data_IF_096046791131
#
_entry.id   IF_096046791131
#
_cell.length_a   1.000
_cell.length_b   1.000
_cell.length_c   1.000
_cell.angle_alpha   90.00
_cell.angle_beta   90.00
_cell.angle_gamma   90.00
#
_symmetry.space_group_name_H-M   'P 1'
#
loop_
_entity.id
_entity.type
_entity.pdbx_description
1 polymer ?
#
# COMPACT_ATOMS: atom_id res chain seq x y z
N UNK A 1 38.74 -84.55 -42.40
CA UNK A 1 39.49 -83.24 -42.89
C UNK A 1 38.20 -82.29 -43.38
N UNK A 2 37.32 -82.25 -44.13
CA UNK A 2 36.84 -81.01 -44.25
C UNK A 2 35.59 -80.62 -43.47
N UNK A 3 35.00 -81.82 -42.20
CA UNK A 3 34.02 -81.24 -41.25
C UNK A 3 35.39 -80.52 -40.07
N UNK A 4 36.02 -80.85 -39.85
CA UNK A 4 37.20 -80.34 -38.83
C UNK A 4 37.66 -79.14 -39.27
N UNK A 5 37.90 -78.73 -40.42
CA UNK A 5 37.79 -77.18 -41.09
C UNK A 5 36.94 -76.29 -41.15
N UNK A 6 35.52 -76.90 -41.36
CA UNK A 6 34.64 -76.41 -41.12
C UNK A 6 34.25 -75.75 -39.56
N UNK A 7 34.22 -76.81 -38.47
CA UNK A 7 34.38 -76.39 -36.88
C UNK A 7 35.20 -75.62 -36.46
N UNK A 8 36.30 -75.57 -36.95
CA UNK A 8 37.72 -74.66 -36.97
C UNK A 8 37.03 -73.32 -37.09
N UNK A 9 36.52 -73.32 -38.56
CA UNK A 9 36.05 -71.82 -38.83
C UNK A 9 34.43 -71.28 -38.09
N UNK A 10 33.66 -71.99 -37.90
CA UNK A 10 32.92 -71.63 -36.92
C UNK A 10 33.13 -71.00 -35.58
N UNK A 11 34.35 -71.40 -35.02
CA UNK A 11 35.17 -71.35 -33.68
C UNK A 11 35.63 -69.98 -33.70
N UNK A 12 35.81 -69.63 -34.70
CA UNK A 12 36.84 -68.34 -34.88
C UNK A 12 35.78 -66.84 -35.32
N UNK A 13 34.54 -67.23 -36.31
CA UNK A 13 33.89 -66.67 -36.17
C UNK A 13 33.24 -66.57 -35.11
N UNK A 14 32.64 -67.52 -34.04
CA UNK A 14 31.98 -67.66 -32.57
C UNK A 14 32.96 -66.37 -31.87
N UNK A 15 34.25 -66.96 -31.67
CA UNK A 15 35.16 -65.73 -31.19
C UNK A 15 35.35 -64.16 -31.65
N UNK A 16 35.10 -64.30 -33.17
CA UNK A 16 35.17 -62.52 -33.62
C UNK A 16 33.95 -61.88 -33.11
N UNK A 17 32.81 -62.85 -33.18
CA UNK A 17 31.63 -62.21 -32.28
C UNK A 17 31.68 -61.97 -31.15
N UNK A 18 32.43 -62.59 -30.04
CA UNK A 18 32.14 -62.01 -29.09
C UNK A 18 33.20 -61.24 -28.46
N UNK A 19 34.20 -61.14 -29.28
CA UNK A 19 35.47 -60.04 -29.45
C UNK A 19 34.75 -58.37 -29.72
N UNK A 20 33.93 -58.78 -30.56
CA UNK A 20 33.28 -57.62 -31.19
C UNK A 20 32.17 -57.32 -30.17
N UNK A 21 31.07 -58.06 -29.66
CA UNK A 21 29.85 -57.71 -28.78
C UNK A 21 31.02 -57.44 -27.33
N UNK A 22 32.20 -57.12 -26.97
CA UNK A 22 32.61 -56.60 -25.59
C UNK A 22 33.37 -54.93 -25.84
N UNK A 23 33.46 -55.30 -27.64
CA UNK A 23 33.48 -53.61 -27.72
C UNK A 23 32.41 -52.75 -28.03
N UNK A 24 31.59 -53.77 -28.57
CA UNK A 24 30.15 -53.01 -28.74
C UNK A 24 29.16 -52.78 -27.60
N UNK A 25 29.38 -53.57 -26.33
CA UNK A 25 28.90 -53.15 -25.13
C UNK A 25 29.57 -51.80 -24.22
N UNK A 26 30.89 -51.70 -24.74
CA UNK A 26 32.16 -50.91 -23.85
C UNK A 26 31.28 -49.55 -24.81
N UNK A 27 31.44 -49.55 -25.80
CA UNK A 27 30.85 -48.31 -26.59
C UNK A 27 29.51 -47.63 -26.31
N UNK A 28 28.72 -48.65 -26.08
CA UNK A 28 27.44 -48.48 -25.43
C UNK A 28 27.91 -48.39 -23.79
N UNK A 29 28.07 -48.47 -22.83
CA UNK A 29 28.44 -47.63 -21.82
C UNK A 29 29.23 -46.54 -21.87
N UNK A 30 29.85 -46.61 -22.13
CA UNK A 30 30.61 -45.19 -22.78
C UNK A 30 29.62 -43.99 -23.14
N UNK A 31 28.98 -44.27 -24.29
CA UNK A 31 27.98 -43.30 -24.72
C UNK A 31 27.09 -42.87 -23.38
N UNK A 32 26.52 -44.20 -22.79
CA UNK A 32 25.44 -44.03 -21.86
C UNK A 32 26.02 -43.04 -20.56
N UNK A 33 27.61 -43.12 -20.01
CA UNK A 33 28.25 -42.79 -19.03
C UNK A 33 27.75 -41.12 -19.37
N UNK A 34 28.99 -40.82 -20.36
CA UNK A 34 28.91 -39.55 -20.97
C UNK A 34 27.99 -38.54 -20.86
N UNK A 35 26.36 -39.55 -21.81
CA UNK A 35 25.19 -38.34 -21.84
C UNK A 35 24.99 -38.35 -20.03
N UNK A 36 25.00 -39.11 -19.13
CA UNK A 36 24.51 -39.09 -17.76
C UNK A 36 25.31 -37.77 -17.54
N UNK A 37 26.52 -37.98 -17.14
CA UNK A 37 27.79 -37.30 -16.91
C UNK A 37 27.39 -35.83 -17.68
N UNK A 38 27.22 -35.13 -18.84
CA UNK A 38 26.73 -34.40 -19.23
C UNK A 38 25.28 -33.48 -19.00
N UNK A 39 24.14 -34.61 -18.51
CA UNK A 39 23.18 -34.13 -17.76
C UNK A 39 23.03 -33.57 -16.79
N UNK A 40 24.02 -34.27 -15.92
CA UNK A 40 24.50 -33.78 -14.31
C UNK A 40 25.17 -32.80 -14.62
N UNK A 41 26.30 -32.71 -15.46
CA UNK A 41 26.69 -31.27 -15.39
C UNK A 41 25.56 -30.12 -15.76
N UNK A 42 24.88 -30.45 -16.59
CA UNK A 42 24.02 -29.61 -17.48
C UNK A 42 23.01 -28.97 -15.83
N UNK A 43 22.69 -29.66 -15.27
CA UNK A 43 21.81 -29.27 -14.06
C UNK A 43 22.56 -28.80 -12.73
N UNK A 44 24.06 -29.13 -12.87
CA UNK A 44 24.65 -28.19 -11.65
C UNK A 44 25.37 -26.98 -11.96
N UNK A 45 25.30 -27.02 -13.46
CA UNK A 45 25.89 -25.19 -14.43
C UNK A 45 25.35 -24.34 -13.49
N UNK A 46 26.44 -23.12 -12.87
CA UNK A 46 26.44 -22.50 -12.80
C UNK A 46 26.80 -21.26 -13.56
N UNK A 47 27.15 -21.15 -14.35
CA UNK A 47 27.26 -19.88 -15.21
C UNK A 47 27.25 -20.21 -16.53
N UNK A 48 26.77 -19.18 -17.23
CA UNK A 48 26.68 -19.13 -18.98
C UNK A 48 27.92 -19.99 -20.09
N UNK A 49 29.41 -20.04 -19.15
CA UNK A 49 30.50 -20.09 -19.74
C UNK A 49 30.18 -21.64 -19.29
N UNK A 50 30.01 -22.16 -18.55
CA UNK A 50 29.80 -23.66 -18.48
C UNK A 50 28.71 -23.84 -19.13
N UNK A 51 27.64 -23.60 -19.15
CA UNK A 51 26.57 -23.83 -20.31
C UNK A 51 27.42 -23.95 -21.56
N UNK A 52 28.10 -22.75 -21.90
CA UNK A 52 28.89 -22.90 -23.03
C UNK A 52 29.83 -24.11 -23.22
N UNK A 53 30.39 -24.52 -22.40
CA UNK A 53 31.74 -25.63 -21.96
C UNK A 53 30.67 -27.25 -22.83
N UNK A 54 29.76 -27.42 -21.64
CA UNK A 54 28.58 -28.12 -21.99
C UNK A 54 28.24 -28.28 -23.33
N UNK A 55 28.10 -27.35 -24.23
CA UNK A 55 27.22 -27.51 -25.43
C UNK A 55 28.62 -27.74 -26.25
N UNK A 56 30.11 -27.55 -26.06
CA UNK A 56 31.19 -27.99 -27.17
C UNK A 56 31.52 -29.59 -26.59
N UNK A 57 30.70 -29.53 -25.31
CA UNK A 57 31.40 -31.17 -24.98
C UNK A 57 30.13 -32.21 -25.38
N UNK A 58 28.51 -32.06 -25.76
CA UNK A 58 28.02 -32.88 -26.54
C UNK A 58 28.35 -32.92 -27.88
N UNK A 59 28.84 -31.32 -28.33
CA UNK A 59 29.07 -31.78 -30.34
C UNK A 59 30.35 -32.59 -29.91
N UNK A 60 31.37 -32.71 -29.11
CA UNK A 60 32.26 -34.02 -28.96
C UNK A 60 31.80 -35.05 -29.29
N UNK A 61 30.82 -35.17 -27.86
CA UNK A 61 30.19 -36.66 -27.90
C UNK A 61 29.73 -37.09 -29.24
N UNK A 62 28.88 -35.86 -29.66
CA UNK A 62 27.96 -36.28 -30.93
C UNK A 62 29.16 -37.40 -32.27
N UNK A 63 30.09 -35.85 -32.10
CA UNK A 63 31.21 -36.59 -33.11
C UNK A 63 31.83 -37.62 -32.79
N UNK A 64 32.42 -37.99 -31.35
CA UNK A 64 32.68 -39.09 -31.31
C UNK A 64 32.00 -40.82 -31.70
N UNK A 65 31.10 -40.66 -31.37
CA UNK A 65 29.95 -41.60 -31.11
C UNK A 65 29.03 -41.80 -32.55
N UNK A 66 29.00 -40.98 -33.40
CA UNK A 66 28.56 -40.38 -35.50
C UNK A 66 28.65 -42.03 -35.79
N UNK A 67 30.03 -42.56 -35.65
CA UNK A 67 30.13 -43.67 -36.48
C UNK A 67 29.67 -44.79 -35.97
N UNK A 68 29.13 -44.71 -34.47
CA UNK A 68 28.53 -46.01 -33.84
C UNK A 68 27.06 -45.61 -33.72
N UNK A 69 26.59 -44.64 -34.94
CA UNK A 69 24.88 -44.22 -34.36
C UNK A 69 24.36 -45.90 -34.70
N UNK A 70 23.97 -46.73 -35.37
CA UNK A 70 23.40 -47.55 -35.52
C UNK A 70 23.14 -49.09 -34.57
N UNK A 71 24.51 -48.91 -33.57
CA UNK A 71 24.38 -49.72 -32.73
C UNK A 71 24.09 -49.24 -31.26
N UNK A 72 24.05 -47.62 -31.16
CA UNK A 72 23.11 -46.72 -30.27
C UNK A 72 22.06 -46.72 -30.82
N UNK A 73 21.46 -46.55 -32.13
CA UNK A 73 19.93 -46.72 -32.11
C UNK A 73 19.44 -47.61 -31.93
N UNK A 74 20.11 -49.08 -31.69
CA UNK A 74 19.23 -50.47 -31.08
C UNK A 74 19.44 -50.71 -29.70
N UNK A 75 20.54 -49.97 -29.31
CA UNK A 75 20.50 -49.88 -27.37
C UNK A 75 19.38 -48.96 -26.83
N UNK A 76 19.15 -47.82 -27.73
CA UNK A 76 19.00 -46.88 -26.94
C UNK A 76 17.55 -46.67 -26.95
N UNK A 77 16.53 -48.04 -27.83
CA UNK A 77 15.02 -47.67 -27.46
C UNK A 77 14.27 -47.76 -26.72
N UNK A 78 13.07 -46.76 -26.51
CA UNK A 78 12.57 -46.19 -27.71
C UNK A 78 13.21 -44.98 -27.98
N UNK A 79 14.41 -44.69 -27.27
CA UNK A 79 15.33 -43.36 -27.38
C UNK A 79 15.91 -44.25 -29.26
N UNK A 80 16.98 -43.13 -30.03
CA UNK A 80 18.02 -43.20 -30.78
C UNK A 80 18.95 -42.17 -30.37
N UNK A 81 20.18 -42.07 -31.05
CA UNK A 81 21.25 -41.42 -30.80
C UNK A 81 21.16 -39.90 -31.22
N UNK A 82 19.97 -39.50 -32.06
CA UNK A 82 19.82 -38.54 -32.83
C UNK A 82 19.02 -37.81 -31.62
N UNK A 83 18.07 -38.11 -30.70
CA UNK A 83 16.74 -37.76 -30.31
C UNK A 83 17.66 -37.74 -28.19
N UNK A 84 18.56 -38.59 -28.37
CA UNK A 84 19.44 -38.06 -27.25
C UNK A 84 20.67 -37.09 -27.19
N UNK A 85 21.18 -36.74 -28.48
CA UNK A 85 21.46 -35.62 -28.20
C UNK A 85 20.93 -34.40 -28.65
N UNK A 86 20.06 -34.61 -29.18
CA UNK A 86 18.73 -33.74 -29.39
C UNK A 86 18.11 -32.97 -28.05
N UNK A 87 17.91 -33.95 -26.98
CA UNK A 87 17.81 -33.59 -25.55
C UNK A 87 18.25 -33.11 -25.21
N UNK A 88 19.65 -33.53 -24.97
CA UNK A 88 21.25 -32.70 -24.66
C UNK A 88 21.33 -30.99 -24.95
N UNK A 89 21.31 -31.27 -26.33
CA UNK A 89 20.76 -29.78 -26.83
C UNK A 89 19.93 -28.50 -26.45
N UNK A 90 18.67 -29.35 -26.38
CA UNK A 90 17.51 -28.78 -26.03
C UNK A 90 17.80 -28.17 -24.39
N UNK A 91 18.19 -29.19 -23.55
CA UNK A 91 18.82 -29.25 -22.59
C UNK A 91 19.54 -27.61 -22.08
N UNK A 92 20.72 -27.94 -23.27
CA UNK A 92 21.44 -26.58 -23.32
C UNK A 92 20.60 -25.18 -23.59
N UNK A 93 19.56 -25.43 -24.26
CA UNK A 93 18.96 -24.05 -24.88
C UNK A 93 17.99 -23.55 -23.86
N UNK A 94 17.41 -24.29 -23.31
CA UNK A 94 16.59 -24.18 -21.83
C UNK A 94 17.66 -23.48 -20.87
N UNK A 95 18.41 -24.14 -20.44
CA UNK A 95 19.72 -23.65 -19.49
C UNK A 95 20.07 -22.38 -19.98
N UNK A 96 20.50 -22.03 -20.48
CA UNK A 96 20.93 -20.90 -21.12
C UNK A 96 19.88 -19.31 -21.23
N UNK A 97 18.82 -19.85 -21.52
CA UNK A 97 17.73 -18.87 -21.13
C UNK A 97 17.66 -18.73 -19.86
N UNK A 98 17.38 -19.47 -19.21
CA UNK A 98 17.41 -19.38 -17.59
C UNK A 98 18.24 -18.19 -16.93
N UNK A 99 20.18 -18.55 -17.45
CA UNK A 99 20.90 -17.66 -17.15
C UNK A 99 20.76 -16.08 -18.20
N UNK A 100 20.63 -15.93 -18.81
CA UNK A 100 19.92 -14.91 -20.09
C UNK A 100 19.09 -13.75 -19.18
N UNK A 101 18.08 -14.66 -18.80
CA UNK A 101 17.13 -14.19 -17.85
C UNK A 101 17.34 -13.51 -16.41
N UNK A 102 18.04 -14.28 -15.99
CA UNK A 102 18.63 -14.39 -14.66
C UNK A 102 19.77 -12.82 -14.89
N UNK A 103 20.03 -12.59 -16.10
CA UNK A 103 21.09 -11.59 -16.30
C UNK A 103 20.92 -9.95 -16.16
N UNK A 104 19.36 -10.37 -17.04
CA UNK A 104 18.32 -9.37 -17.48
C UNK A 104 17.75 -9.01 -16.04
N UNK A 105 17.23 -9.55 -15.48
CA UNK A 105 16.76 -9.30 -13.51
C UNK A 105 17.51 -8.83 -12.81
N UNK A 106 18.81 -9.60 -12.80
CA UNK A 106 19.99 -8.61 -11.67
C UNK A 106 20.15 -7.54 -12.33
N UNK A 107 20.35 -6.60 -13.71
CA UNK A 107 20.43 -5.79 -14.17
C UNK A 107 19.60 -4.86 -13.85
N UNK A 108 18.14 -4.94 -14.26
CA UNK A 108 17.08 -4.49 -13.72
C UNK A 108 16.99 -4.09 -12.21
N UNK A 109 17.44 -4.94 -11.66
CA UNK A 109 17.28 -4.98 -9.97
C UNK A 109 18.26 -3.67 -9.56
N UNK A 110 19.26 -4.42 -9.96
CA UNK A 110 20.38 -2.70 -9.55
C UNK A 110 20.17 -1.62 -10.30
N UNK A 111 19.54 -1.52 -10.88
CA UNK A 111 18.82 -0.11 -11.53
C UNK A 111 17.81 0.52 -10.80
N UNK A 112 17.07 -0.73 -10.38
CA UNK A 112 15.97 -0.30 -10.00
C UNK A 112 16.33 -0.07 -7.72
N UNK A 113 17.83 -0.66 -7.63
CA UNK A 113 17.81 -0.36 -6.67
C UNK A 113 18.74 0.76 -6.27
N UNK A 114 19.40 1.20 -7.32
CA UNK A 114 20.08 2.37 -7.22
C UNK A 114 19.38 4.05 -7.47
N UNK A 115 17.76 3.90 -8.03
CA UNK A 115 16.95 4.75 -8.16
C UNK A 115 16.21 4.10 -6.53
N UNK A 116 15.75 3.38 -5.94
CA UNK A 116 15.37 3.38 -4.52
C UNK A 116 16.21 3.67 -3.68
N UNK A 117 17.20 3.91 -3.55
CA UNK A 117 18.60 4.45 -2.71
C UNK A 117 18.67 6.34 -2.85
N UNK A 118 18.39 6.76 -4.21
CA UNK A 118 18.46 7.89 -4.37
C UNK A 118 16.89 8.75 -3.77
N UNK A 119 16.03 7.87 -3.62
CA UNK A 119 14.51 8.25 -3.32
C UNK A 119 14.52 8.18 -2.27
N UNK A 120 15.34 7.42 -1.05
CA UNK A 120 15.41 7.04 0.20
C UNK A 120 16.55 8.50 0.84
N UNK A 121 17.35 8.99 0.46
CA UNK A 121 17.83 9.98 0.41
C UNK A 121 17.33 11.56 0.37
N UNK A 122 16.56 11.17 -0.93
CA UNK A 122 15.79 12.59 -1.56
C UNK A 122 14.45 12.33 -0.12
N UNK A 123 13.90 11.55 0.00
CA UNK A 123 12.75 11.63 1.00
C UNK A 123 13.06 12.08 1.93
N UNK A 124 14.43 11.91 2.64
CA UNK A 124 14.82 12.35 4.48
C UNK A 124 15.33 13.36 4.10
N UNK A 125 15.70 14.19 2.98
CA UNK A 125 16.30 15.49 2.85
C UNK A 125 14.67 16.29 3.03
N UNK A 126 13.76 15.80 1.95
CA UNK A 126 12.27 16.63 2.22
C UNK A 126 11.73 16.50 3.49
N UNK A 127 11.58 15.57 4.15
CA UNK A 127 11.18 14.81 5.69
C UNK A 127 11.57 16.15 6.50
N UNK A 128 12.73 16.21 6.47
CA UNK A 128 13.65 17.16 7.12
C UNK A 128 13.52 18.66 6.98
N UNK A 129 13.43 18.99 5.70
CA UNK A 129 12.75 20.50 5.02
C UNK A 129 11.31 21.18 5.84
N UNK A 130 10.48 19.64 5.48
CA UNK A 130 8.93 20.12 6.14
C UNK A 130 9.21 19.77 7.64
N UNK A 131 9.63 18.93 8.44
CA UNK A 131 9.67 19.56 10.01
C UNK A 131 10.25 20.77 10.49
N UNK A 132 11.13 21.22 9.37
CA UNK A 132 11.72 22.72 9.78
C UNK A 132 10.83 24.02 9.81
N UNK A 133 10.32 23.68 8.34
CA UNK A 133 9.04 24.59 7.53
C UNK A 133 7.61 24.43 8.93
N UNK A 134 7.56 23.42 9.26
CA UNK A 134 6.39 23.11 10.24
C UNK A 134 6.19 23.76 11.23
N UNK A 135 7.63 24.18 12.30
CA UNK A 135 7.99 24.39 13.21
C UNK A 135 7.86 26.09 12.92
N UNK A 136 7.96 26.62 12.51
CA UNK A 136 7.96 27.61 11.77
C UNK A 136 6.00 27.97 12.79
N UNK A 137 6.03 29.04 13.66
CA UNK A 137 4.68 29.40 14.31
C UNK A 137 4.05 30.58 13.54
N UNK A 138 5.41 31.62 12.94
CA UNK A 138 4.56 32.65 11.85
C UNK A 138 4.94 32.17 10.66
N UNK A 139 3.99 31.06 9.52
CA UNK A 139 4.19 31.32 8.15
C UNK A 139 3.95 32.12 7.60
N UNK A 140 4.39 32.74 6.65
CA UNK A 140 3.68 33.41 5.84
C UNK A 140 3.08 32.96 4.26
N UNK A 141 2.62 33.56 3.58
CA UNK A 141 1.85 32.74 2.42
C UNK A 141 2.59 32.18 1.18
N UNK A 142 4.16 32.61 1.06
CA UNK A 142 5.20 31.73 0.77
C UNK A 142 5.97 30.70 1.36
N UNK A 143 5.87 30.56 2.57
CA UNK A 143 6.06 29.56 3.39
C UNK A 143 5.28 28.13 3.14
N UNK A 144 4.03 28.54 3.21
CA UNK A 144 2.55 27.94 2.98
C UNK A 144 3.06 27.43 1.74
N UNK A 145 3.11 27.70 0.70
CA UNK A 145 3.05 27.48 -0.63
C UNK A 145 4.20 26.12 -0.74
N UNK A 146 5.28 26.43 -0.24
CA UNK A 146 6.92 26.02 -0.35
C UNK A 146 6.67 24.71 0.79
N UNK A 147 5.52 24.67 1.51
CA UNK A 147 5.57 23.54 2.57
C UNK A 147 4.84 22.51 1.73
N UNK A 148 3.49 23.04 1.02
CA UNK A 148 2.57 22.47 0.03
C UNK A 148 2.90 21.79 -1.05
N UNK A 149 4.42 21.83 -1.46
CA UNK A 149 5.16 21.57 -2.79
C UNK A 149 5.93 20.53 -2.28
N UNK A 150 6.72 20.99 -0.43
CA UNK A 150 7.52 19.71 -0.28
C UNK A 150 6.93 18.68 -0.13
N UNK A 151 5.38 18.66 1.01
CA UNK A 151 4.58 17.57 0.91
C UNK A 151 4.10 16.74 -0.22
N UNK A 152 4.17 17.55 -1.27
CA UNK A 152 3.46 16.99 -2.02
C UNK A 152 4.51 16.45 -3.32
N UNK A 153 5.59 16.52 -3.11
CA UNK A 153 7.03 15.90 -3.78
C UNK A 153 6.97 14.81 -2.89
N UNK A 154 7.23 14.81 -1.63
CA UNK A 154 7.65 13.78 -0.75
C UNK A 154 6.61 12.94 -0.74
N UNK A 155 5.04 13.03 -0.58
CA UNK A 155 4.06 12.25 -0.87
C UNK A 155 4.61 11.20 -2.00
N UNK A 156 4.69 12.17 -3.77
CA UNK A 156 4.79 11.52 -5.17
C UNK A 156 6.18 10.71 -4.41
N UNK A 157 7.51 10.94 -4.34
CA UNK A 157 8.72 10.46 -4.01
C UNK A 157 8.22 9.12 -3.47
N UNK A 158 7.77 8.71 -2.03
CA UNK A 158 7.50 7.80 -1.09
C UNK A 158 6.67 6.77 -2.17
N UNK A 159 5.86 6.85 -2.88
CA UNK A 159 4.97 6.56 -3.44
C UNK A 159 5.57 5.88 -4.50
N UNK A 160 6.26 6.46 -5.38
CA UNK A 160 7.67 5.81 -6.34
C UNK A 160 8.22 4.99 -5.96
N UNK A 161 9.15 5.13 -4.06
CA UNK A 161 9.99 4.51 -4.03
C UNK A 161 9.41 2.97 -3.48
N UNK A 162 8.05 3.28 -3.38
CA UNK A 162 7.29 1.73 -2.94
C UNK A 162 6.67 1.10 -4.10
N UNK A 163 6.31 1.35 -4.88
CA UNK A 163 6.15 1.07 -6.02
C UNK A 163 7.36 0.16 -6.66
N UNK A 164 8.83 0.50 -7.05
CA UNK A 164 9.52 0.29 -6.87
C UNK A 164 10.21 -1.01 -6.36
N UNK A 165 9.83 -0.49 -4.87
CA UNK A 165 10.39 -2.27 -3.86
C UNK A 165 9.56 -2.97 -4.39
N UNK A 166 7.97 -3.21 -4.45
CA UNK A 166 7.26 -3.82 -4.63
C UNK A 166 7.42 -4.38 -6.08
N UNK A 167 8.08 -3.49 -7.03
CA UNK A 167 8.41 -4.39 -8.89
C UNK A 167 9.73 -5.12 -8.44
N UNK A 168 10.35 -4.80 -7.52
CA UNK A 168 11.67 -5.65 -7.32
C UNK A 168 11.26 -7.16 -6.15
N UNK A 169 10.01 -6.77 -5.67
CA UNK A 169 9.89 -8.03 -4.98
C UNK A 169 9.10 -9.02 -5.96
N UNK A 170 8.08 -8.29 -6.92
CA UNK A 170 7.67 -8.63 -8.07
C UNK A 170 8.05 -9.65 -9.46
N UNK A 171 9.28 -8.74 -9.96
CA UNK A 171 10.60 -9.33 -10.52
C UNK A 171 11.03 -11.19 -9.58
N UNK A 172 11.52 -10.90 -8.34
CA UNK A 172 11.56 -11.59 -7.81
C UNK A 172 10.59 -12.77 -7.39
N UNK A 173 8.86 -12.77 -7.83
CA UNK A 173 8.43 -13.51 -7.18
C UNK A 173 8.72 -15.16 -8.10
N UNK A 174 8.31 -14.99 -9.65
CA UNK A 174 8.98 -16.02 -10.58
C UNK A 174 9.45 -17.41 -9.71
N UNK A 175 10.90 -16.85 -9.35
CA UNK A 175 11.87 -17.85 -8.65
C UNK A 175 11.33 -17.66 -7.00
N UNK A 176 10.11 -17.44 -6.51
CA UNK A 176 9.79 -17.47 -5.24
C UNK A 176 8.73 -18.50 -5.07
N UNK A 177 7.97 -18.88 -6.16
CA UNK A 177 6.69 -19.65 -6.75
C UNK A 177 6.76 -21.30 -7.15
N UNK A 178 8.15 -21.36 -6.89
CA UNK A 178 8.45 -23.11 -6.94
C UNK A 178 8.28 -23.12 -5.01
N UNK A 179 7.73 -23.68 -4.89
CA UNK A 179 7.71 -23.98 -3.28
C UNK A 179 8.73 -23.72 -2.67
N UNK A 180 9.09 -22.65 -2.35
CA UNK A 180 9.97 -21.74 -1.70
C UNK A 180 10.13 -22.55 -0.10
N UNK A 181 9.28 -23.21 0.10
CA UNK A 181 9.41 -23.80 1.55
C UNK A 181 10.14 -25.38 1.25
N UNK A 182 10.24 -25.98 0.28
CA UNK A 182 11.13 -26.91 -0.75
C UNK A 182 12.04 -26.56 -0.70
N UNK A 183 12.75 -25.27 -1.42
CA UNK A 183 14.15 -25.33 -1.80
C UNK A 183 14.66 -25.81 -0.81
N UNK A 184 16.22 -26.03 -1.00
CA UNK A 184 17.04 -26.62 -0.30
C UNK A 184 18.08 -25.41 0.56
N UNK A 185 18.89 -25.04 1.95
CA UNK A 185 19.31 -23.96 2.26
C UNK A 185 20.29 -23.47 0.96
N UNK A 186 21.03 -24.02 0.46
CA UNK A 186 22.28 -24.05 -0.37
C UNK A 186 21.31 -23.24 -1.49
N UNK A 187 19.96 -23.38 -2.48
CA UNK A 187 19.82 -22.31 -3.05
C UNK A 187 19.03 -21.50 -2.68
N UNK A 188 18.52 -21.29 -1.61
CA UNK A 188 18.00 -20.14 -0.68
C UNK A 188 19.25 -19.33 -0.31
N UNK A 189 20.08 -19.50 -0.01
CA UNK A 189 21.63 -18.45 -0.04
C UNK A 189 21.90 -18.57 -1.36
N UNK A 190 21.90 -19.02 -2.86
CA UNK A 190 22.24 -18.90 -4.16
C UNK A 190 21.31 -17.51 -4.32
N UNK A 191 20.15 -17.67 -4.41
CA UNK A 191 18.60 -16.85 -4.50
C UNK A 191 19.14 -15.68 -3.60
N UNK A 192 19.46 -15.71 -2.53
CA UNK A 192 19.58 -14.49 -1.53
C UNK A 192 20.76 -13.80 -2.12
N UNK A 193 22.46 -14.21 -2.33
CA UNK A 193 23.84 -13.80 -2.67
C UNK A 193 23.36 -13.21 -4.47
N UNK A 194 22.52 -13.74 -5.02
CA UNK A 194 22.28 -13.07 -6.29
C UNK A 194 21.99 -11.92 -6.75
N UNK A 195 20.82 -11.92 -5.93
CA UNK A 195 20.51 -10.58 -5.24
C UNK A 195 21.36 -9.91 -3.78
N UNK A 196 22.03 -9.96 -3.43
CA UNK A 196 22.99 -9.39 -2.55
C UNK A 196 22.65 -7.65 -2.75
N UNK A 197 21.20 -6.88 -2.89
CA UNK A 197 20.33 -5.73 -2.19
C UNK A 197 19.97 -5.93 -0.93
N UNK A 198 20.73 -4.47 -0.39
CA UNK A 198 20.89 -4.13 0.91
C UNK A 198 19.71 -4.42 1.06
N UNK A 199 18.79 -5.91 2.56
CA UNK A 199 17.95 -6.53 2.40
C UNK A 199 16.71 -5.82 2.30
N UNK A 200 15.95 -6.57 1.74
CA UNK A 200 14.56 -6.40 0.73
C UNK A 200 13.69 -5.59 2.15
N UNK A 201 13.89 -6.69 3.33
CA UNK A 201 13.59 -6.30 4.40
C UNK A 201 13.19 -5.54 4.69
N UNK A 202 14.84 -4.71 5.18
CA UNK A 202 15.35 -3.66 5.61
C UNK A 202 14.46 -1.99 4.83
N UNK A 203 14.48 -2.57 3.70
CA UNK A 203 13.83 -1.68 2.62
C UNK A 203 12.21 -1.36 3.18
N UNK A 204 11.57 -2.57 3.08
CA UNK A 204 10.22 -2.68 3.67
C UNK A 204 10.30 -1.98 5.11
N UNK A 205 10.49 -2.33 5.64
CA UNK A 205 10.64 -1.81 7.26
C UNK A 205 11.03 0.13 7.53
N UNK A 206 12.31 0.20 6.35
CA UNK A 206 12.40 1.49 6.35
C UNK A 206 11.10 2.67 5.53
N UNK A 207 10.92 1.67 4.47
CA UNK A 207 9.16 2.47 3.60
C UNK A 207 8.06 2.80 5.27
N UNK A 208 8.32 2.06 5.56
CA UNK A 208 7.03 2.30 6.52
C UNK A 208 7.51 3.32 7.97
N UNK A 209 8.53 2.75 8.35
CA UNK A 209 9.18 4.08 8.95
C UNK A 209 8.89 5.75 8.28
N UNK A 210 9.53 5.39 7.13
CA UNK A 210 9.62 7.15 6.49
C UNK A 210 8.04 7.48 6.70
N UNK A 211 6.94 6.36 6.58
CA UNK A 211 5.60 6.75 6.15
C UNK A 211 4.79 7.44 7.32
N UNK A 212 5.56 6.67 8.86
CA UNK A 212 5.13 7.24 10.07
C UNK A 212 6.26 8.47 9.91
N UNK A 213 6.91 8.77 9.69
CA UNK A 213 7.73 10.03 10.08
C UNK A 213 6.97 11.26 9.46
N UNK A 214 7.10 10.81 8.12
CA UNK A 214 6.10 11.90 7.12
C UNK A 214 4.77 12.28 7.72
N UNK A 215 4.44 11.60 8.16
CA UNK A 215 2.50 11.88 8.85
C UNK A 215 3.16 12.62 10.21
N UNK A 216 3.81 12.28 10.72
CA UNK A 216 3.93 12.82 11.78
C UNK A 216 4.88 14.67 12.20
N UNK A 217 5.14 14.57 10.88
CA UNK A 217 5.62 16.28 10.54
C UNK A 217 4.77 17.13 9.50
N UNK A 218 3.74 16.44 9.24
CA UNK A 218 3.05 17.31 8.40
C UNK A 218 1.50 17.74 8.80
N UNK A 219 0.86 18.78 8.33
CA UNK A 219 -0.31 18.48 8.51
C UNK A 219 -1.07 18.40 7.46
N UNK A 220 -2.10 17.37 7.43
CA UNK A 220 -2.85 17.08 5.84
C UNK A 220 -4.28 17.33 5.79
N UNK A 221 -4.90 17.67 4.82
CA UNK A 221 -6.19 17.27 4.71
C UNK A 221 -6.78 16.05 4.45
N UNK A 222 -8.42 15.84 4.45
CA UNK A 222 -8.84 14.54 4.75
C UNK A 222 -8.94 13.57 3.40
N UNK A 223 -8.65 14.44 2.31
CA UNK A 223 -8.08 13.42 0.64
C UNK A 223 -6.97 13.30 0.80
N UNK A 224 -5.67 13.62 1.30
CA UNK A 224 -4.25 13.36 1.39
C UNK A 224 -4.29 12.23 2.07
N UNK A 225 -5.23 12.84 3.72
CA UNK A 225 -4.81 11.14 4.90
C UNK A 225 -5.37 9.96 4.02
N UNK A 226 -6.71 10.43 3.10
CA UNK A 226 -7.50 8.95 3.00
C UNK A 226 -6.57 8.48 1.29
N UNK A 227 -5.46 9.37 0.77
CA UNK A 227 -4.77 8.98 -0.15
C UNK A 227 -3.74 7.97 0.50
N UNK A 228 -2.98 8.37 1.82
CA UNK A 228 -2.36 7.84 2.49
C UNK A 228 -2.63 6.39 2.83
N UNK A 229 -3.60 6.45 3.27
CA UNK A 229 -4.36 5.13 3.23
C UNK A 229 -5.22 4.17 3.02
N UNK A 230 -5.02 4.42 1.60
CA UNK A 230 -5.44 3.88 0.26
C UNK A 230 -3.90 2.71 0.01
N UNK A 231 -3.01 3.85 0.22
CA UNK A 231 -1.56 3.30 0.06
C UNK A 231 -1.49 2.22 1.12
N UNK A 232 -1.70 2.47 2.11
CA UNK A 232 -1.61 1.75 3.21
C UNK A 232 -2.00 0.50 3.16
N UNK A 233 -3.31 0.23 2.72
CA UNK A 233 -3.67 -0.71 2.61
C UNK A 233 -3.43 -1.39 1.41
N UNK A 234 -3.36 -1.17 0.44
CA UNK A 234 -3.05 -1.83 -0.56
C UNK A 234 -0.99 -2.13 -0.45
N UNK A 235 -0.33 -1.93 0.60
CA UNK A 235 1.04 -2.28 1.01
C UNK A 235 0.52 -3.41 1.95
N UNK A 236 -0.29 -3.32 2.90
CA UNK A 236 -0.66 -4.46 4.13
C UNK A 236 -1.36 -5.71 3.29
N UNK A 237 -2.03 -5.48 2.00
CA UNK A 237 -2.78 -6.45 1.17
C UNK A 237 -1.50 -7.06 0.21
N UNK A 238 -0.33 -6.40 -0.16
CA UNK A 238 0.37 -7.08 -0.63
C UNK A 238 1.42 -7.80 -0.16
N UNK A 239 1.62 -7.06 1.43
CA UNK A 239 2.67 -8.12 2.18
C UNK A 239 1.99 -9.34 2.76
N UNK A 240 0.87 -9.32 2.74
CA UNK A 240 0.00 -10.56 3.45
C UNK A 240 0.23 -11.78 2.44
N UNK A 241 0.35 -11.48 0.65
CA UNK A 241 0.47 -12.33 0.14
C UNK A 241 1.76 -13.03 -0.39
N UNK A 242 2.63 -12.26 0.26
CA UNK A 242 4.31 -12.53 -0.15
C UNK A 242 4.89 -12.29 0.97
N UNK A 243 4.95 -11.48 2.12
CA UNK A 243 5.52 -11.49 3.34
C UNK A 243 6.44 -12.24 4.09
N UNK A 244 5.45 -13.92 3.92
CA UNK A 244 5.87 -14.55 4.30
C UNK A 244 7.43 -15.06 3.67
N UNK A 245 7.28 -15.80 2.21
CA UNK A 245 7.98 -16.04 1.02
C UNK A 245 9.38 -15.24 0.98
N UNK A 246 9.07 -13.76 0.96
CA UNK A 246 10.30 -13.02 1.31
C UNK A 246 10.59 -13.38 2.88
N UNK A 247 10.73 -13.30 4.03
CA UNK A 247 11.32 -14.05 4.93
C UNK A 247 11.77 -15.29 4.90
N UNK A 248 11.20 -15.70 4.48
CA UNK A 248 11.44 -17.09 3.92
C UNK A 248 13.07 -17.21 3.71
N UNK A 249 13.23 -16.53 2.69
CA UNK A 249 14.42 -16.54 1.65
C UNK A 249 15.20 -15.00 1.96
N UNK A 250 15.43 -13.99 2.43
CA UNK A 250 15.77 -13.09 2.92
C UNK A 250 16.34 -12.99 4.37
N UNK A 251 16.08 -13.50 5.33
CA UNK A 251 15.66 -13.73 7.06
C UNK A 251 16.64 -14.86 7.18
N UNK A 252 17.57 -14.46 8.41
CA UNK A 252 18.06 -15.59 9.00
C UNK A 252 16.94 -16.98 9.39
N UNK A 253 17.31 -18.27 9.69
CA UNK A 253 16.56 -19.04 10.25
C UNK A 253 15.97 -18.77 11.22
N UNK A 254 17.37 -18.23 12.21
CA UNK A 254 16.34 -17.75 13.42
C UNK A 254 15.63 -16.32 14.00
N UNK A 255 15.67 -15.76 12.81
CA UNK A 255 15.11 -14.62 12.99
C UNK A 255 14.19 -13.83 12.21
N UNK A 256 13.31 -15.27 11.08
CA UNK A 256 12.56 -15.05 10.56
C UNK A 256 11.35 -14.39 11.12
N UNK A 257 10.37 -14.82 12.00
CA UNK A 257 9.45 -14.95 12.87
C UNK A 257 9.53 -13.12 13.77
N UNK A 258 10.81 -13.23 14.09
CA UNK A 258 11.28 -11.70 14.65
C UNK A 258 10.53 -10.31 13.55
N UNK A 259 11.56 -10.74 12.52
CA UNK A 259 11.12 -10.28 10.87
C UNK A 259 9.84 -10.14 10.96
N UNK A 260 8.93 -10.77 10.63
CA UNK A 260 7.92 -11.00 10.34
C UNK A 260 6.68 -9.76 11.39
N UNK A 261 7.08 -10.17 12.95
CA UNK A 261 6.50 -9.40 14.25
C UNK A 261 6.97 -7.88 13.89
N UNK A 262 8.24 -7.64 13.98
CA UNK A 262 8.68 -6.18 13.91
C UNK A 262 8.33 -5.38 12.66
N UNK A 263 7.60 -5.92 11.98
CA UNK A 263 6.81 -5.40 9.67
C UNK A 263 5.40 -5.86 10.50
N UNK A 264 4.74 -6.05 10.86
CA UNK A 264 3.61 -6.34 11.80
C UNK A 264 3.48 -5.39 12.53
N UNK A 265 4.33 -5.03 13.61
CA UNK A 265 4.19 -3.51 14.55
C UNK A 265 4.57 -2.54 13.66
N UNK A 266 5.20 -2.38 12.37
CA UNK A 266 5.19 -1.27 11.69
C UNK A 266 4.26 -0.93 10.56
N UNK A 267 3.20 -2.02 10.30
CA UNK A 267 1.90 -1.39 9.84
C UNK A 267 0.85 -1.06 10.90
N UNK A 268 1.09 -1.62 12.24
CA UNK A 268 0.03 -1.27 13.03
C UNK A 268 0.46 0.51 13.75
N UNK A 269 1.70 0.76 13.31
CA UNK A 269 2.62 2.18 13.71
C UNK A 269 2.09 3.17 12.88
N UNK A 270 2.60 2.55 11.73
CA UNK A 270 1.84 3.43 10.35
C UNK A 270 -0.26 3.71 10.85
N UNK A 271 -0.61 2.90 10.66
CA UNK A 271 -2.63 2.80 10.94
C UNK A 271 -2.65 3.94 11.86
N UNK A 272 -1.69 3.78 13.12
CA UNK A 272 -1.54 4.58 14.33
C UNK A 272 -1.70 5.96 14.12
N UNK A 273 -0.41 6.21 13.22
CA UNK A 273 -0.10 7.69 12.74
C UNK A 273 -0.73 8.56 11.76
N UNK A 274 -1.65 7.62 10.79
CA UNK A 274 -2.68 7.71 9.81
C UNK A 274 -4.08 8.89 11.18
N UNK A 275 -4.13 7.80 11.58
CA UNK A 275 -5.39 8.30 12.82
C UNK A 275 -5.05 9.65 13.69
N UNK A 276 -3.54 9.51 14.43
CA UNK A 276 -3.42 10.58 14.84
C UNK A 276 -3.08 11.78 14.39
N UNK A 277 -2.82 11.67 12.80
CA UNK A 277 -2.60 12.67 11.90
C UNK A 277 -4.01 13.52 11.46
N UNK A 278 -5.08 12.79 11.08
CA UNK A 278 -6.17 13.64 11.32
C UNK A 278 -6.70 13.91 12.12
N UNK A 279 -6.50 13.49 13.62
CA UNK A 279 -6.67 14.28 14.94
C UNK A 279 -6.08 15.52 15.59
N UNK A 280 -5.03 15.76 14.95
CA UNK A 280 -4.02 16.43 14.98
C UNK A 280 -4.32 17.66 14.09
N UNK A 281 -4.47 17.36 12.37
CA UNK A 281 -4.95 18.79 11.27
C UNK A 281 -6.54 18.66 11.72
N UNK A 282 -7.09 18.27 12.78
CA UNK A 282 -8.53 18.94 13.16
C UNK A 282 -7.82 19.88 14.36
N UNK A 283 -7.23 19.61 15.07
CA UNK A 283 -6.75 20.57 15.89
C UNK A 283 -6.38 21.70 15.62
N UNK A 284 -5.21 21.67 14.51
CA UNK A 284 -4.80 22.55 13.93
C UNK A 284 -5.81 23.68 13.26
N UNK A 285 -6.53 23.47 12.48
CA UNK A 285 -7.61 24.03 12.15
C UNK A 285 -8.63 24.38 12.77
N UNK A 286 -8.68 24.13 14.07
CA UNK A 286 -9.49 25.13 15.16
C UNK A 286 -8.65 26.04 15.86
N UNK A 287 -7.12 25.51 15.99
CA UNK A 287 -6.33 26.38 16.56
C UNK A 287 -5.73 28.20 15.61
N UNK A 288 -6.09 27.82 14.23
CA UNK A 288 -5.39 28.96 13.43
C UNK A 288 -6.62 29.32 13.23
N UNK A 289 -7.74 29.23 13.93
CA UNK A 289 -8.85 30.32 14.33
C UNK A 289 -9.53 30.86 15.82
N UNK A 290 -8.28 30.66 16.42
CA UNK A 290 -7.90 30.90 17.76
C UNK A 290 -9.03 30.31 18.34
N UNK A 291 -10.00 29.06 18.35
CA UNK A 291 -10.42 28.18 18.92
C UNK A 291 -9.51 27.18 19.77
N UNK A 292 -9.28 26.91 20.56
CA UNK A 292 -8.46 26.38 21.18
C UNK A 292 -9.43 25.33 22.48
N UNK A 293 -8.79 23.85 21.74
CA UNK A 293 -9.01 22.89 22.29
C UNK A 293 -8.64 22.09 23.09
N UNK A 294 -8.68 21.18 24.06
CA UNK A 294 -7.74 20.50 24.67
C UNK A 294 -7.49 19.11 23.51
N UNK A 295 -6.47 18.38 24.04
CA UNK A 295 -5.85 17.32 23.56
C UNK A 295 -7.14 16.49 23.21
N UNK A 296 -6.95 15.40 22.02
CA UNK A 296 -8.20 14.14 21.63
C UNK A 296 -7.66 13.32 20.67
N UNK A 297 -8.06 12.54 21.18
CA UNK A 297 -7.62 11.03 20.57
C UNK A 297 -8.55 9.77 19.85
N UNK A 298 -9.71 10.68 19.94
CA UNK A 298 -10.83 9.18 19.89
C UNK A 298 -11.95 10.47 19.09
N UNK A 299 -13.34 9.81 18.64
CA UNK A 299 -14.21 10.39 18.13
C UNK A 299 -14.83 10.61 19.82
N UNK A 300 -14.90 9.90 20.91
CA UNK A 300 -15.73 10.17 21.78
C UNK A 300 -14.96 11.80 22.11
N UNK A 301 -13.59 11.67 22.59
CA UNK A 301 -12.88 12.56 23.53
C UNK A 301 -13.17 13.74 22.37
N UNK A 302 -13.08 14.22 21.22
CA UNK A 302 -13.74 15.24 20.22
C UNK A 302 -15.27 15.54 20.68
N UNK A 303 -15.93 14.46 20.59
CA UNK A 303 -17.40 14.99 21.29
C UNK A 303 -17.62 15.46 21.84
N UNK A 304 -16.99 14.97 23.18
CA UNK A 304 -17.07 15.65 24.54
C UNK A 304 -16.32 17.23 24.51
N UNK A 305 -15.35 17.57 23.89
CA UNK A 305 -14.06 18.09 24.24
C UNK A 305 -14.91 19.67 23.44
N UNK A 306 -15.52 19.60 22.02
CA UNK A 306 -16.20 20.48 20.96
C UNK A 306 -17.29 20.74 21.83
N UNK A 307 -18.45 19.30 22.64
CA UNK A 307 -19.59 19.71 23.27
C UNK A 307 -18.81 20.53 24.34
N UNK A 308 -18.37 20.27 25.39
CA UNK A 308 -17.85 21.51 26.27
C UNK A 308 -16.97 22.83 26.13
N UNK A 309 -16.41 23.00 25.23
CA UNK A 309 -16.29 24.43 24.68
C UNK A 309 -17.70 25.25 24.21
N UNK A 310 -18.43 24.16 23.45
CA UNK A 310 -20.07 24.91 23.77
C UNK A 310 -20.58 25.19 24.70
N UNK A 311 -20.49 24.60 25.84
CA UNK A 311 -21.35 24.58 26.87
C UNK A 311 -20.44 25.66 27.44
N UNK A 312 -19.27 25.86 27.77
CA UNK A 312 -18.71 27.14 28.32
C UNK A 312 -19.17 28.39 28.02
N UNK A 313 -19.05 28.14 26.26
CA UNK A 313 -19.26 29.56 25.68
C UNK A 313 -20.73 29.72 25.64
N UNK A 314 -21.88 29.09 26.20
CA UNK A 314 -23.45 29.33 26.61
C UNK A 314 -23.48 29.66 28.27
N UNK A 315 -22.54 29.18 28.89
CA UNK A 315 -22.64 29.63 30.45
C UNK A 315 -22.47 30.87 29.97
N UNK A 316 -21.36 31.71 29.57
CA UNK A 316 -20.89 32.92 29.70
C UNK A 316 -21.97 34.07 28.94
N UNK A 317 -22.88 33.59 28.29
CA UNK A 317 -23.56 34.36 27.25
C UNK A 317 -24.83 35.59 28.21
N UNK A 318 -24.33 35.05 29.64
CA UNK A 318 -24.79 36.14 30.01
C UNK A 318 -23.37 37.33 31.47
N UNK A 319 -22.30 36.79 30.59
CA UNK A 319 -21.59 37.30 31.24
C UNK A 319 -20.63 38.31 30.29
N UNK A 320 -20.22 37.96 29.23
CA UNK A 320 -19.77 38.40 28.05
C UNK A 320 -21.41 39.35 27.30
N UNK A 321 -20.40 40.86 26.81
CA UNK A 321 -21.92 41.71 25.83
C UNK A 321 -22.32 40.34 24.79
N UNK A 322 -23.17 40.75 24.40
CA UNK A 322 -24.15 39.85 22.92
C UNK A 322 -23.25 39.73 22.07
N UNK A 323 -22.85 40.79 21.79
CA UNK A 323 -21.87 41.42 20.21
C UNK A 323 -20.75 40.24 20.47
N UNK A 324 -19.76 40.24 21.33
CA UNK A 324 -19.10 39.40 21.88
C UNK A 324 -19.52 37.98 21.52
N UNK A 325 -20.36 37.48 22.04
CA UNK A 325 -20.91 35.86 21.90
C UNK A 325 -21.61 35.78 20.76
N UNK A 326 -21.93 36.54 19.97
CA UNK A 326 -22.36 36.64 18.45
C UNK A 326 -20.69 36.83 17.81
N UNK A 327 -19.91 37.33 17.87
CA UNK A 327 -18.67 37.11 17.10
C UNK A 327 -18.04 35.83 17.52
N UNK A 328 -18.26 35.15 18.57
CA UNK A 328 -17.29 34.15 18.77
C UNK A 328 -18.44 32.50 18.03
N UNK A 329 -19.44 33.04 18.11
CA UNK A 329 -19.80 32.00 17.41
C UNK A 329 -19.76 32.23 15.82
N UNK A 330 -20.27 33.14 15.10
CA UNK A 330 -19.68 33.41 13.82
C UNK A 330 -18.83 33.13 13.43
N UNK A 331 -18.01 33.28 14.31
CA UNK A 331 -16.08 32.83 14.59
C UNK A 331 -16.00 31.11 14.48
N UNK A 332 -16.65 31.04 15.50
CA UNK A 332 -16.59 29.01 15.30
C UNK A 332 -17.12 28.62 13.95
N UNK A 333 -18.53 29.36 13.70
CA UNK A 333 -19.71 28.26 12.52
C UNK A 333 -18.78 29.01 11.31
N UNK A 334 -18.68 30.61 11.15
CA UNK A 334 -18.92 30.58 9.42
C UNK A 334 -17.16 30.10 9.13
N UNK A 335 -16.22 30.13 9.84
CA UNK A 335 -14.60 30.31 9.64
C UNK A 335 -14.17 28.67 10.21
N UNK A 336 -14.68 28.10 11.03
CA UNK A 336 -14.36 26.89 11.21
C UNK A 336 -15.37 25.42 10.61
N UNK A 337 -16.36 25.40 11.44
CA UNK A 337 -17.19 24.40 11.37
C UNK A 337 -17.63 24.00 10.27
N UNK A 338 -18.89 24.79 9.74
CA UNK A 338 -19.31 24.93 8.01
C UNK A 338 -18.35 24.93 7.27
N UNK A 339 -17.40 25.55 7.07
CA UNK A 339 -16.32 25.69 6.02
C UNK A 339 -15.64 24.67 6.16
N UNK A 340 -15.03 24.25 6.85
CA UNK A 340 -13.85 22.88 7.06
C UNK A 340 -13.91 22.00 7.77
N UNK A 341 -14.62 21.93 8.81
CA UNK A 341 -14.69 20.61 9.75
C UNK A 341 -16.14 19.85 9.72
N UNK A 342 -17.11 20.26 9.27
CA UNK A 342 -18.38 19.67 8.97
C UNK A 342 -18.28 18.88 7.46
N UNK A 343 -18.01 19.64 6.45
CA UNK A 343 -18.20 19.37 5.19
C UNK A 343 -17.08 18.17 4.47
N UNK A 344 -15.94 18.45 4.83
CA UNK A 344 -14.76 17.42 4.68
C UNK A 344 -14.45 16.85 5.79
N UNK A 345 -13.71 17.05 7.08
CA UNK A 345 -13.89 16.12 8.21
C UNK A 345 -14.53 15.44 8.68
N UNK A 346 -15.59 15.74 9.00
CA UNK A 346 -17.05 15.12 9.52
C UNK A 346 -17.26 13.79 8.71
N UNK A 347 -17.17 13.68 7.15
CA UNK A 347 -17.27 12.61 5.95
C UNK A 347 -15.94 11.61 6.48
N UNK A 348 -15.19 12.37 6.37
CA UNK A 348 -13.50 11.31 6.73
C UNK A 348 -13.80 10.36 7.68
N UNK A 349 -13.74 11.28 8.97
CA UNK A 349 -14.28 10.48 10.30
C UNK A 349 -15.51 9.30 10.44
N UNK A 350 -16.62 9.59 9.86
CA UNK A 350 -17.47 8.47 9.67
C UNK A 350 -17.30 7.27 8.69
N UNK A 351 -16.86 7.64 7.42
CA UNK A 351 -16.30 6.69 6.54
C UNK A 351 -15.14 5.54 7.11
N UNK A 352 -13.97 6.50 7.95
CA UNK A 352 -13.38 5.77 8.62
C UNK A 352 -13.42 5.14 10.25
N UNK A 353 -14.82 4.72 10.35
CA UNK A 353 -15.61 4.47 11.36
C UNK A 353 -14.40 5.32 12.34
N UNK A 354 -14.21 6.57 12.80
CA UNK A 354 -13.16 7.62 13.89
C UNK A 354 -14.33 7.90 14.18
N UNK A 355 -15.50 8.58 14.14
CA UNK A 355 -16.87 9.22 14.49
C UNK A 355 -18.03 8.57 14.29
N UNK A 356 -19.15 8.47 15.23
CA UNK A 356 -20.52 7.30 14.47
C UNK A 356 -21.44 8.72 14.42
N UNK A 357 -22.45 7.92 13.98
CA UNK A 357 -23.79 8.99 13.03
C UNK A 357 -24.03 9.74 14.55
N UNK A 358 -24.51 8.94 15.94
CA UNK A 358 -24.96 9.47 16.68
C UNK A 358 -23.97 10.77 17.56
N UNK A 359 -22.49 10.70 17.57
CA UNK A 359 -21.76 11.42 17.81
C UNK A 359 -21.61 12.74 16.70
N UNK A 360 -22.50 12.40 15.41
CA UNK A 360 -21.86 14.02 14.60
C UNK A 360 -23.95 14.65 15.17
N UNK A 361 -24.55 13.33 15.53
CA UNK A 361 -25.71 14.45 15.73
C UNK A 361 -26.26 15.23 17.20
N UNK A 362 -24.93 14.37 17.71
CA UNK A 362 -24.67 15.45 19.12
C UNK A 362 -24.05 16.51 19.01
N UNK A 363 -23.22 16.30 18.15
CA UNK A 363 -22.15 17.79 17.85
C UNK A 363 -23.57 19.15 17.48
N UNK A 364 -24.01 18.35 16.12
CA UNK A 364 -25.21 19.13 15.38
C UNK A 364 -26.40 19.53 16.27
N UNK A 365 -26.86 18.74 17.28
CA UNK A 365 -27.54 19.56 18.07
C UNK A 365 -26.95 20.60 19.14
N UNK A 366 -25.62 20.21 20.03
CA UNK A 366 -25.14 21.65 20.29
C UNK A 366 -24.57 22.77 19.57
N UNK A 367 -24.42 22.50 18.60
CA UNK A 367 -24.27 23.87 17.70
C UNK A 367 -25.42 24.77 17.23
N UNK A 368 -26.62 23.85 16.92
CA UNK A 368 -28.04 24.69 17.03
C UNK A 368 -28.73 25.16 17.97
N UNK A 369 -28.57 24.68 19.89
CA UNK A 369 -28.69 24.61 20.78
C UNK A 369 -28.28 26.25 21.18
N UNK A 370 -26.64 26.59 20.84
CA UNK A 370 -25.81 27.53 20.79
C UNK A 370 -26.09 28.97 19.95
N UNK A 371 -26.56 28.46 18.90
CA UNK A 371 -27.39 29.22 17.51
C UNK A 371 -28.79 30.18 18.26
N UNK A 372 -29.26 29.39 19.11
CA UNK A 372 -31.02 29.41 19.63
C UNK A 372 -30.53 30.80 20.42
N UNK A 373 -29.98 30.65 21.37
CA UNK A 373 -29.18 31.37 22.67
C UNK A 373 -28.63 32.33 22.46
N UNK A 374 -27.66 32.54 21.36
CA UNK A 374 -26.95 34.00 20.95
C UNK A 374 -27.42 35.00 19.88
N UNK A 375 -28.26 34.18 19.09
CA UNK A 375 -29.63 34.81 17.89
C UNK A 375 -30.94 34.02 18.31
N UNK A 376 -31.43 34.88 19.74
CA UNK A 376 -32.97 34.26 19.69
C UNK A 376 -33.50 34.68 19.04
N UNK A 377 -34.77 33.59 18.07
CA UNK A 377 -35.58 34.34 17.17
C UNK A 377 -36.18 35.00 17.97
N UNK A 378 -36.48 36.53 17.23
CA UNK A 378 -37.27 37.22 17.16
C UNK A 378 -38.62 37.30 17.51
N UNK A 379 -39.26 36.71 18.90
CA UNK A 379 -40.61 36.89 18.70
C UNK A 379 -41.05 37.57 19.33
N UNK A 380 -40.76 39.04 18.64
CA UNK A 380 -41.48 40.65 18.61
C UNK A 380 -42.50 40.22 17.87
N UNK A 381 -42.31 39.78 16.75
CA UNK A 381 -43.62 39.41 15.78
C UNK A 381 -45.23 39.05 16.09
N UNK A 382 -44.68 38.05 17.68
CA UNK A 382 -46.06 37.57 18.55
C UNK A 382 -46.20 38.82 19.21
N UNK A 383 -45.50 39.51 20.16
CA UNK A 383 -46.29 40.68 20.58
C UNK A 383 -46.38 41.51 19.74
N UNK A 384 -46.72 41.50 18.60
CA UNK A 384 -47.42 42.22 17.71
C UNK A 384 -48.72 42.21 16.73
N UNK A 385 -48.43 40.68 16.97
CA UNK A 385 -49.77 39.95 16.62
C UNK A 385 -50.88 40.14 17.65
N UNK A 386 -50.30 39.64 18.66
CA UNK A 386 -50.94 39.49 20.26
C UNK A 386 -51.29 41.23 20.73
N UNK A 387 -50.66 42.49 20.06
CA UNK A 387 -51.21 43.53 20.30
C UNK A 387 -52.30 44.18 19.31
N UNK A 388 -51.93 43.50 17.37
CA UNK A 388 -53.03 43.63 17.00
C UNK A 388 -54.27 42.93 17.28
N UNK A 389 -54.49 41.69 17.47
CA UNK A 389 -55.65 40.87 18.05
C UNK A 389 -56.72 41.66 19.12
N UNK A 390 -55.34 42.62 20.16
CA UNK A 390 -56.29 43.41 21.25
C UNK A 390 -57.14 44.34 20.31
N UNK A 391 -55.72 45.21 19.52
CA UNK A 391 -57.03 46.18 18.93
C UNK A 391 -57.84 45.59 18.14
N UNK A 392 -58.06 44.49 17.20
CA UNK A 392 -58.86 44.09 16.63
C UNK A 392 -60.31 43.68 17.25
N UNK A 393 -60.29 43.29 18.67
CA UNK A 393 -61.14 43.54 19.59
C UNK A 393 -61.81 44.69 19.95
N UNK A 394 -61.22 46.01 20.55
CA UNK A 394 -61.58 47.06 20.67
C UNK A 394 -61.94 47.44 19.68
N UNK A 395 -61.71 47.14 18.61
CA UNK A 395 -62.38 47.80 17.16
C UNK A 395 -63.88 47.14 17.03
N UNK A 396 -63.73 45.89 17.17
CA UNK A 396 -64.86 45.35 17.20
C UNK A 396 -66.11 45.70 17.86
N UNK A 397 -66.07 45.92 19.41
CA UNK A 397 -66.36 46.26 20.36
C UNK A 397 -67.15 47.98 20.10
N UNK A 398 -65.99 48.90 19.53
CA UNK A 398 -66.25 50.38 18.98
C UNK A 398 -67.21 50.06 18.04
N UNK A 399 -67.46 49.26 16.97
CA UNK A 399 -68.17 48.88 16.07
C UNK A 399 -69.62 48.33 16.66
N UNK A 400 -69.61 47.27 17.39
CA UNK A 400 -70.99 47.14 17.81
C UNK A 400 -71.40 48.14 18.69
N UNK A 401 -71.49 49.23 19.39
CA UNK A 401 -72.42 50.21 19.83
C UNK A 401 -72.96 50.72 18.28
N UNK A 402 -74.29 50.55 17.87
CA UNK A 402 -75.20 50.71 17.11
C UNK A 402 -75.75 52.59 17.54
N UNK A 403 -75.75 53.20 16.98
CA UNK A 403 -76.11 54.72 16.75
C UNK A 403 -77.61 54.54 17.52
N UNK A 404 -77.36 55.28 18.29
CA UNK A 404 -79.07 55.61 18.87
C UNK A 404 -79.81 56.85 17.34
N UNK A 405 -80.89 55.98 17.43
CA UNK A 405 -81.53 56.67 16.19
C UNK A 405 -82.42 57.62 17.26
N UNK A 406 -82.41 58.79 16.68
CA UNK A 406 -83.30 59.92 17.13
C UNK A 406 -84.44 59.78 16.50
N UNK A 407 -85.41 59.57 16.65
CA UNK A 407 -86.62 60.17 16.47
C UNK A 407 -87.48 61.21 16.67
N UNK A 408 -87.34 62.49 15.79
CA UNK A 408 -87.74 63.76 15.47
C UNK A 408 -88.67 63.68 14.25
N UNK A 409 -89.95 63.95 14.04
CA UNK A 409 -90.96 64.73 13.20
C UNK A 409 -92.24 63.98 13.59
N UNK A 410 -92.92 65.34 14.63
CA UNK A 410 -93.64 66.81 13.96
C UNK A 410 -94.91 66.46 13.60
N UNK A 411 -95.73 67.13 13.74
CA UNK A 411 -96.91 68.23 12.96
C UNK A 411 -98.12 66.97 13.41
N UNK A 412 -98.97 68.01 13.55
CA UNK A 412 -99.75 69.09 13.19
C UNK A 412 -101.08 69.16 13.67
N UNK A 413 -102.32 70.55 15.02
CA UNK A 413 -103.36 70.45 15.09
C UNK A 413 -104.33 69.96 15.01
N UNK A 414 -105.34 70.41 15.69
CA UNK A 414 -106.05 71.52 16.82
C UNK A 414 -106.81 71.38 17.88
#
# INVERSE_FOLDING_TARGET
MKNQLLLSALFMLLLSICISAQSDYEIVQSFKSKVQQLEQQLSEAASLDEINNIAKDIELLKDQFSENKELLDKSLYPEDFNKTVAKLKSGVELRALDFTQIEVLQTEVIVLRDEVDRLNTRNRELINQIAVLQADKNKDVETIRKLESLVTNLKASLLKRDNLILGIVDSLTPQLTADVSSLSPEDKQKIAAQFESNNVLNNVKRSLRDHVRFLDVTTLKPNDIKEIKNQQDYFVSTWQKIGVNLVDVYADKKEKSNELKEIDVLFGNWQTAIRNEAWNSIKEEFAVNNIFMQDFKSGQEFTVELTRFIDEEFKNYGIKSKEESERIYTAFVDSTWFKSVQPEWIPYLIDNKMLTAQQKSLIEAKVTEWKNVVFPRDITWVYYAVAALLLAVLFFFLFKRKPKTLNAEENIKQ
#
